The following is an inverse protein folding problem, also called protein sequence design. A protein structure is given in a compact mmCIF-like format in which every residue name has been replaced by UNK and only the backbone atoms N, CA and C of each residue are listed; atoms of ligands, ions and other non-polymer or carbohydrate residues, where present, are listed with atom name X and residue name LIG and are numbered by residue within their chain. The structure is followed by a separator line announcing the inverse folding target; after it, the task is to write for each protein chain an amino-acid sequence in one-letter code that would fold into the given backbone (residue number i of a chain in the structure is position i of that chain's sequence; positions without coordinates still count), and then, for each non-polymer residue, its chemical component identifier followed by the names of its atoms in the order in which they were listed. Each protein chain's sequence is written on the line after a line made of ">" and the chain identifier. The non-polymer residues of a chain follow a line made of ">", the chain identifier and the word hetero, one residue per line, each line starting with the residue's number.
data_IF_904826950938
#
_entry.id   IF_904826950938
#
_cell.length_a   1.000
_cell.length_b   1.000
_cell.length_c   1.000
_cell.angle_alpha   90.00
_cell.angle_beta   90.00
_cell.angle_gamma   90.00
#
_symmetry.space_group_name_H-M   'P 1'
#
loop_
_entity.id
_entity.type
_entity.pdbx_description
1 polymer ?
#
# COMPACT_ATOMS: atom_id res chain seq x y z
N UNK A 1 11.16 -7.26 -4.60
CA UNK A 1 11.25 -5.76 -4.20
C UNK A 1 10.48 -5.64 -2.90
N UNK A 2 10.84 -4.47 -2.41
CA UNK A 2 9.79 -3.89 -1.21
C UNK A 2 9.98 -2.47 -0.84
N UNK A 3 8.88 -2.01 -0.75
CA UNK A 3 8.11 -0.57 -0.82
C UNK A 3 7.93 -0.72 0.72
N UNK A 4 8.36 0.64 1.49
CA UNK A 4 7.57 1.13 2.95
C UNK A 4 7.07 2.75 2.55
N UNK A 5 6.18 2.50 2.82
CA UNK A 5 5.32 3.80 2.85
C UNK A 5 4.28 3.78 4.20
N UNK A 6 3.53 5.29 4.41
CA UNK A 6 2.33 5.80 5.34
C UNK A 6 0.95 5.79 4.98
N UNK A 7 -0.04 4.68 5.43
CA UNK A 7 -1.11 5.49 5.16
C UNK A 7 -1.70 7.05 5.36
N UNK A 8 -2.22 7.62 4.76
CA UNK A 8 -3.13 9.10 4.80
C UNK A 8 -3.05 9.40 6.73
N UNK A 9 -3.47 8.59 7.56
CA UNK A 9 -3.47 8.49 8.45
C UNK A 9 -2.29 8.55 9.23
N UNK A 10 -1.16 8.20 9.04
CA UNK A 10 0.06 7.49 9.50
C UNK A 10 0.13 6.40 9.91
N UNK A 11 -0.48 5.36 9.47
CA UNK A 11 0.14 3.95 10.12
C UNK A 11 1.21 3.31 8.63
N UNK A 12 2.20 2.64 9.44
CA UNK A 12 3.41 1.98 8.58
C UNK A 12 2.41 1.26 7.35
N UNK A 13 3.27 0.93 6.33
CA UNK A 13 2.56 0.00 5.40
C UNK A 13 3.62 -0.25 4.70
N UNK A 14 3.62 -1.57 4.57
CA UNK A 14 5.04 -2.22 4.01
C UNK A 14 4.61 -3.05 2.98
N UNK A 15 4.91 -3.09 1.36
CA UNK A 15 4.28 -3.62 0.59
C UNK A 15 5.65 -4.53 0.00
N UNK A 16 5.52 -5.50 -0.02
CA UNK A 16 6.69 -6.94 -0.83
C UNK A 16 6.33 -7.53 -1.90
N UNK A 17 7.02 -7.34 -3.20
CA UNK A 17 6.62 -8.25 -4.28
C UNK A 17 6.78 -9.50 -4.19
N UNK A 18 6.01 -10.81 -4.19
CA UNK A 18 6.24 -11.78 -4.34
C UNK A 18 6.47 -12.50 -5.75
N UNK A 19 7.25 -13.72 -6.01
CA UNK A 19 6.56 -14.49 -7.13
C UNK A 19 5.26 -14.52 -7.94
N UNK A 20 4.85 -14.54 -7.42
CA UNK A 20 3.15 -15.25 -7.82
C UNK A 20 2.03 -13.95 -7.08
N UNK A 21 2.43 -12.78 -6.88
CA UNK A 21 1.43 -12.08 -6.19
C UNK A 21 2.49 -10.56 -5.69
N UNK A 22 1.84 -10.39 -4.38
CA UNK A 22 2.05 -8.80 -3.25
C UNK A 22 1.31 -9.40 -1.75
N UNK A 23 2.85 -9.28 -0.98
CA UNK A 23 1.99 -9.19 0.26
C UNK A 23 2.30 -7.74 0.76
N UNK A 24 0.82 -7.50 1.74
CA UNK A 24 1.30 -5.88 2.15
C UNK A 24 0.76 -5.96 3.51
N UNK A 25 1.83 -5.57 4.66
CA UNK A 25 1.02 -5.74 5.91
C UNK A 25 1.33 -3.76 6.39
N UNK A 26 -0.06 -3.49 7.02
CA UNK A 26 -0.21 -2.12 7.27
C UNK A 26 -0.63 -2.88 8.79
N UNK A 27 0.17 -1.64 9.58
CA UNK A 27 0.62 -1.19 10.73
C UNK A 27 1.42 -2.32 11.34
N UNK A 28 0.95 -3.06 12.67
CA UNK A 28 1.67 -3.78 13.34
C UNK A 28 0.64 -5.41 13.00
N UNK A 29 -0.31 -5.32 12.04
CA UNK A 29 -1.52 -6.68 11.78
C UNK A 29 -0.44 -7.66 11.20
N UNK A 30 -1.41 -8.51 10.76
CA UNK A 30 -0.74 -9.56 9.99
C UNK A 30 -1.26 -9.39 8.46
N UNK A 31 -0.27 -9.71 7.94
CA UNK A 31 0.35 -9.34 6.05
C UNK A 31 -0.73 -10.20 5.46
N UNK A 32 -1.40 -9.35 4.10
CA UNK A 32 -2.40 -10.20 3.23
C UNK A 32 -1.56 -10.02 2.14
N UNK A 33 -2.02 -11.41 1.50
CA UNK A 33 -1.25 -11.72 0.34
C UNK A 33 -2.31 -11.62 -0.83
N UNK A 34 -2.42 -11.19 -1.94
CA UNK A 34 -3.15 -11.39 -2.85
C UNK A 34 -2.48 -11.07 -4.39
N UNK A 35 -2.84 -11.79 -5.48
CA UNK A 35 -2.34 -11.70 -6.75
C UNK A 35 -1.98 -9.78 -7.46
N UNK A 36 -3.55 -9.14 -6.78
CA UNK A 36 -3.20 -7.32 -7.34
C UNK A 36 -2.88 -7.09 -6.22
N UNK A 37 -2.46 -5.98 -6.66
CA UNK A 37 -1.83 -4.97 -5.17
C UNK A 37 -2.60 -4.25 -4.57
N UNK A 38 -3.70 -3.78 -5.37
CA UNK A 38 -4.69 -2.81 -4.75
C UNK A 38 -5.63 -3.54 -3.81
N UNK A 39 -6.07 -5.04 -4.08
CA UNK A 39 -6.46 -6.00 -3.26
C UNK A 39 -5.95 -6.31 -2.11
N UNK A 40 -4.60 -6.60 -2.33
CA UNK A 40 -4.05 -6.74 -1.05
C UNK A 40 -4.19 -5.38 0.42
N UNK A 41 -3.55 -4.21 -0.53
CA UNK A 41 -3.61 -2.95 -0.29
C UNK A 41 -5.05 -2.45 0.65
N UNK A 42 -6.23 -2.79 -0.30
CA UNK A 42 -7.73 -2.22 0.72
C UNK A 42 -7.75 -3.49 1.56
N UNK A 43 -7.56 -4.81 1.43
CA UNK A 43 -7.69 -5.85 2.81
C UNK A 43 -6.88 -5.90 3.70
N UNK A 44 -5.89 -5.22 3.88
CA UNK A 44 -4.62 -5.02 4.78
C UNK A 44 -5.23 -3.80 5.49
N UNK A 45 -5.61 -2.91 4.72
CA UNK A 45 -5.65 -1.37 5.56
C UNK A 45 -7.25 -1.82 6.43
N UNK A 46 -8.35 -2.88 5.41
CA UNK A 46 -9.69 -2.36 6.29
C UNK A 46 -9.80 -3.41 7.36
N UNK A 47 -8.52 -4.17 7.27
CA UNK A 47 -8.39 -5.22 8.39
C UNK A 47 -7.56 -4.57 9.80
N UNK A 48 -6.59 -3.46 9.70
CA UNK A 48 -6.21 -2.48 10.95
C UNK A 48 -7.60 -1.39 10.94
N UNK A 49 -8.02 -1.13 10.25
CA UNK A 49 -8.93 -0.29 10.46
C UNK A 49 -9.91 -0.77 11.40
N UNK A 50 -10.97 -1.77 10.97
CA UNK A 50 -11.82 -2.70 11.48
C UNK A 50 -10.83 -3.24 12.87
N UNK A 51 -9.80 -3.41 13.16
CA UNK A 51 -9.57 -3.52 14.77
C UNK A 51 -9.32 -2.09 15.23
N UNK A 52 -8.29 -1.15 14.77
CA UNK A 52 -8.22 0.23 15.40
C UNK A 52 -9.57 1.28 15.34
N UNK A 53 -10.83 0.98 14.72
CA UNK A 53 -11.95 2.11 14.60
C UNK A 53 -12.06 3.38 14.30
N UNK A 54 -10.83 3.58 13.49
CA UNK A 54 -10.39 4.97 12.88
C UNK A 54 -11.57 4.99 11.73
N UNK A 55 -12.06 7.02 11.94
CA UNK A 55 -12.85 7.36 11.18
C UNK A 55 -12.99 7.15 9.81
N UNK A 56 -13.74 6.80 9.22
CA UNK A 56 -13.84 6.40 7.84
C UNK A 56 -13.99 7.85 6.76
N UNK A 57 -13.27 8.76 7.28
CA UNK A 57 -12.91 9.97 6.14
C UNK A 57 -11.88 9.63 5.14
N UNK A 58 -11.53 8.72 4.82
CA UNK A 58 -10.41 8.88 3.80
C UNK A 58 -10.66 7.67 2.83
N UNK A 59 -11.14 7.98 1.76
CA UNK A 59 -11.11 7.12 0.68
C UNK A 59 -9.79 6.02 0.51
N UNK A 60 -9.88 5.55 1.20
CA UNK A 60 -8.84 4.22 1.04
C UNK A 60 -8.60 3.36 0.13
N UNK A 61 -9.54 2.97 -1.04
CA UNK A 61 -9.61 2.43 -2.23
C UNK A 61 -9.01 3.13 -3.53
N UNK A 62 -9.37 4.55 -3.68
CA UNK A 62 -9.07 5.26 -4.24
C UNK A 62 -7.44 5.74 -4.10
N UNK A 63 -7.05 5.81 -2.81
CA UNK A 63 -5.44 5.94 -2.52
C UNK A 63 -5.01 4.41 -2.75
N UNK A 64 -5.42 3.34 -2.39
CA UNK A 64 -4.73 1.96 -2.39
C UNK A 64 -4.77 2.27 -4.40
N UNK A 65 -5.20 2.58 -4.73
CA UNK A 65 -5.32 2.10 -6.72
C UNK A 65 -4.04 3.20 -7.25
N UNK A 66 -3.96 4.31 -6.43
CA UNK A 66 -2.95 5.23 -6.79
C UNK A 66 -1.32 4.70 -6.58
N UNK A 67 -1.67 4.41 -4.87
CA UNK A 67 -0.23 3.88 -4.63
C UNK A 67 0.15 2.61 -5.27
N UNK A 68 -0.69 1.43 -5.85
CA UNK A 68 -0.44 0.16 -6.48
C UNK A 68 -0.30 0.89 -7.91
N UNK A 69 -0.70 1.85 -8.76
CA UNK A 69 -0.12 1.89 -9.90
C UNK A 69 1.12 2.93 -9.57
N UNK A 70 1.95 3.77 -8.66
CA UNK A 70 2.90 4.21 -8.77
C UNK A 70 3.99 2.96 -8.53
N UNK A 71 3.52 2.12 -7.26
CA UNK A 71 4.36 1.09 -7.57
C UNK A 71 4.54 -0.09 -8.59
N UNK A 72 3.51 -0.19 -9.18
CA UNK A 72 4.01 -1.14 -10.68
C UNK A 72 4.36 -0.08 -11.93
N UNK A 73 4.27 0.69 -12.05
CA UNK A 73 5.06 1.85 -12.63
C UNK A 73 6.73 1.68 -11.56
N UNK A 74 7.21 1.46 -11.28
CA UNK A 74 8.29 1.54 -9.91
C UNK A 74 8.93 0.15 -10.73
N UNK A 75 8.11 -0.89 -10.38
CA UNK A 75 8.41 -2.53 -10.51
C UNK A 75 8.70 -2.42 -12.15
N UNK A 76 8.28 -1.80 -13.17
CA UNK A 76 8.12 -1.94 -14.37
C UNK A 76 9.65 -1.65 -14.71
N UNK A 77 10.44 -0.75 -14.68
CA UNK A 77 11.35 0.11 -15.26
C UNK A 77 11.66 0.57 -16.15
N UNK A 78 12.82 1.08 -16.39
CA UNK A 78 13.82 1.71 -15.60
C UNK A 78 14.88 3.02 -15.08
N UNK A 79 13.97 4.12 -14.77
CA UNK A 79 14.70 5.10 -14.81
C UNK A 79 13.89 6.53 -14.45
N UNK A 80 13.18 6.72 -13.47
CA UNK A 80 12.48 7.55 -12.72
C UNK A 80 13.60 8.53 -11.82
N UNK A 81 13.34 9.93 -11.29
CA UNK A 81 13.90 10.53 -10.66
C UNK A 81 13.31 10.80 -9.38
N UNK A 82 14.19 10.16 -8.52
CA UNK A 82 13.22 10.25 -6.99
C UNK A 82 12.92 12.09 -7.08
N UNK A 83 11.51 12.27 -6.49
CA UNK A 83 11.82 13.61 -5.75
C UNK A 83 11.32 14.53 -6.93
N UNK A 84 9.61 14.67 -7.11
CA UNK A 84 9.14 15.91 -7.39
C UNK A 84 8.22 16.22 -6.02
N UNK A 85 9.21 17.12 -4.98
CA UNK A 85 8.87 17.84 -4.09
C UNK A 85 7.57 18.70 -4.50
N UNK A 86 6.45 18.81 -4.02
CA UNK A 86 5.78 20.27 -3.61
C UNK A 86 6.01 20.74 -1.97
N UNK A 87 6.28 21.14 -1.57
CA UNK A 87 6.31 22.03 -0.07
C UNK A 87 7.37 22.85 -0.05
#
# INVERSE_FOLDING_TARGET
>A
MQWTTFTPDGLRLVVIRQQDGWSVVCGEGAGVQHELLDVALIEAIRKEIDFAGHSMRIDYAAWARELADQIQRDDLGPDGPPFASSG
#
